data_IF_311590442455
#
_entry.id   IF_311590442455
#
_cell.length_a   1.000
_cell.length_b   1.000
_cell.length_c   1.000
_cell.angle_alpha   90.00
_cell.angle_beta   90.00
_cell.angle_gamma   90.00
#
_symmetry.space_group_name_H-M   'P 1'
#
loop_
_entity.id
_entity.type
_entity.pdbx_description
1 polymer ?
#
# COMPACT_ATOMS: atom_id res chain seq x y z
N UNK A 1 3.93 -26.26 -0.95
CA UNK A 1 4.72 -24.81 -1.21
C UNK A 1 3.66 -24.52 -2.48
N UNK A 2 3.02 -23.34 -2.11
CA UNK A 2 2.71 -22.82 -3.38
C UNK A 2 3.44 -21.03 -3.05
N UNK A 3 4.41 -20.96 -3.41
CA UNK A 3 4.72 -19.58 -3.46
C UNK A 3 3.88 -18.55 -4.09
N UNK A 4 3.60 -17.08 -3.89
CA UNK A 4 2.99 -15.92 -4.51
C UNK A 4 4.38 -15.39 -5.48
N UNK A 5 4.07 -15.75 -6.68
CA UNK A 5 4.89 -14.66 -7.84
C UNK A 5 4.93 -13.03 -7.33
N UNK A 6 3.97 -13.00 -6.99
CA UNK A 6 4.08 -11.27 -6.65
C UNK A 6 2.58 -11.03 -5.83
N UNK A 7 3.16 -10.42 -4.53
CA UNK A 7 2.00 -9.69 -3.56
C UNK A 7 1.85 -8.05 -4.63
N UNK A 8 0.65 -7.87 -4.60
CA UNK A 8 0.05 -7.04 -4.85
C UNK A 8 -0.89 -5.91 -3.81
N UNK A 9 -0.78 -4.88 -3.21
CA UNK A 9 -1.18 -4.02 -2.25
C UNK A 9 -1.33 -2.35 -2.84
N UNK A 10 -2.45 -2.17 -3.14
CA UNK A 10 -3.62 -0.48 -2.91
C UNK A 10 -3.64 0.32 -2.09
N UNK A 11 -2.29 1.37 -1.96
CA UNK A 11 -3.09 2.72 -1.33
C UNK A 11 -3.83 3.79 -1.65
N UNK A 12 -4.82 4.47 -0.78
CA UNK A 12 -5.17 5.84 -1.71
C UNK A 12 -4.23 7.11 -1.95
N UNK A 13 -4.06 7.61 -2.83
CA UNK A 13 -3.05 8.60 -2.99
C UNK A 13 -3.00 9.58 -2.06
N UNK A 14 -3.91 10.00 -1.15
CA UNK A 14 -4.09 10.91 0.03
C UNK A 14 -4.05 10.09 1.47
N UNK A 15 -3.89 9.07 1.49
CA UNK A 15 -3.50 7.77 2.46
C UNK A 15 -2.18 7.90 2.95
N UNK A 16 -1.02 8.76 2.97
CA UNK A 16 0.02 8.60 3.61
C UNK A 16 0.47 7.83 4.40
N UNK A 17 -0.02 7.58 5.34
CA UNK A 17 0.27 6.79 6.08
C UNK A 17 0.40 5.39 5.94
N UNK A 18 -0.68 4.88 5.46
CA UNK A 18 -0.80 3.59 4.33
C UNK A 18 0.55 3.65 3.32
N UNK A 19 0.59 4.85 2.67
CA UNK A 19 2.42 4.50 1.66
C UNK A 19 3.17 4.60 2.31
N UNK A 20 3.90 5.14 3.80
CA UNK A 20 4.90 4.76 4.76
C UNK A 20 5.03 3.64 5.13
N UNK A 21 3.64 2.75 5.43
CA UNK A 21 3.68 1.28 5.88
C UNK A 21 4.13 0.62 4.71
N UNK A 22 3.83 0.78 3.73
CA UNK A 22 4.10 0.09 2.17
C UNK A 22 5.39 0.14 2.01
N UNK A 23 6.18 1.00 2.08
CA UNK A 23 7.54 1.85 2.30
C UNK A 23 8.18 0.75 2.89
N UNK A 24 8.18 1.06 4.14
CA UNK A 24 8.71 0.10 5.08
C UNK A 24 8.52 -0.98 5.33
N UNK A 25 7.89 -1.97 4.53
CA UNK A 25 7.47 -3.48 4.29
C UNK A 25 8.46 -3.53 3.31
N UNK A 26 8.90 -2.80 2.49
CA UNK A 26 9.64 -3.01 1.10
C UNK A 26 9.18 -3.17 0.15
N UNK A 27 7.90 -2.68 0.22
CA UNK A 27 7.20 -2.88 -1.19
C UNK A 27 7.52 -1.45 -1.98
N UNK A 28 7.40 -1.72 -3.55
CA UNK A 28 7.92 -1.07 -4.51
C UNK A 28 6.75 -0.56 -5.32
N UNK A 29 6.70 1.07 -5.61
CA UNK A 29 5.98 1.67 -6.01
C UNK A 29 5.50 1.26 -7.53
N UNK A 30 4.81 0.86 -8.20
CA UNK A 30 4.67 0.51 -9.47
C UNK A 30 4.06 1.59 -10.41
N UNK A 31 3.52 2.58 -9.97
CA UNK A 31 2.73 3.51 -10.47
C UNK A 31 1.18 3.86 -9.96
N UNK A 32 0.47 4.38 -10.64
CA UNK A 32 -0.79 5.58 -10.25
C UNK A 32 -1.70 5.07 -11.33
N UNK A 33 -3.23 4.26 -10.64
CA UNK A 33 -4.50 4.52 -11.11
C UNK A 33 -5.16 5.47 -11.02
N UNK A 34 -5.22 6.65 -11.81
CA UNK A 34 -6.42 7.79 -11.66
C UNK A 34 -7.39 7.84 -11.32
N UNK A 35 -8.66 8.01 -10.52
CA UNK A 35 -9.86 7.91 -10.52
C UNK A 35 -10.37 6.39 -10.31
N UNK A 36 -9.20 5.47 -10.02
CA UNK A 36 -9.65 4.29 -9.76
C UNK A 36 -10.21 3.37 -8.50
N UNK A 37 -10.51 4.42 -7.38
CA UNK A 37 -11.32 4.03 -6.29
C UNK A 37 -12.56 4.80 -5.89
N UNK A 38 -13.83 4.79 -6.07
CA UNK A 38 -14.45 5.19 -5.01
C UNK A 38 -14.28 5.08 -3.45
N UNK A 39 -14.20 6.03 -2.91
CA UNK A 39 -13.97 6.45 -1.29
C UNK A 39 -15.23 7.15 -0.60
N UNK A 40 -15.36 7.11 0.33
CA UNK A 40 -16.43 7.67 1.27
C UNK A 40 -15.47 8.47 2.38
N UNK A 41 -16.09 9.56 2.73
CA UNK A 41 -15.74 10.64 3.42
C UNK A 41 -16.26 11.15 4.02
N UNK A 42 -16.68 11.39 5.52
CA UNK A 42 -17.44 12.28 6.25
C UNK A 42 -17.37 13.81 5.85
N UNK A 43 -18.45 14.40 5.90
CA UNK A 43 -18.81 15.96 5.66
C UNK A 43 -18.72 16.63 6.84
N UNK A 44 -18.67 18.10 7.22
CA UNK A 44 -19.22 19.00 8.40
C UNK A 44 -20.64 18.61 8.93
N UNK A 45 -21.01 18.21 8.19
CA UNK A 45 -22.85 17.89 9.04
C UNK A 45 -22.93 16.25 9.79
N UNK A 46 -21.92 16.18 9.38
CA UNK A 46 -21.84 14.46 9.78
C UNK A 46 -22.65 13.33 8.67
N UNK A 47 -23.02 13.77 7.71
CA UNK A 47 -23.15 12.99 6.28
C UNK A 47 -21.91 11.83 5.48
N UNK A 48 -22.38 11.04 4.67
CA UNK A 48 -21.05 10.69 4.03
C UNK A 48 -21.60 11.41 2.48
N UNK A 49 -20.19 11.43 2.08
CA UNK A 49 -19.89 11.64 0.59
C UNK A 49 -19.32 10.64 -0.26
N UNK A 50 -19.65 10.55 -1.13
CA UNK A 50 -18.51 9.78 -1.90
C UNK A 50 -17.49 10.93 -3.29
N UNK A 51 -16.18 10.42 -3.20
CA UNK A 51 -15.28 10.87 -4.39
C UNK A 51 -14.33 9.74 -4.44
N UNK A 52 -14.25 10.30 -5.65
CA UNK A 52 -12.77 9.56 -7.03
C UNK A 52 -11.90 9.90 -6.37
N UNK A 53 -11.28 8.93 -6.04
CA UNK A 53 -9.57 9.04 -5.56
C UNK A 53 -8.45 8.03 -6.29
N UNK A 54 -7.67 8.53 -6.27
CA UNK A 54 -6.31 7.80 -6.69
C UNK A 54 -5.67 6.59 -6.06
N UNK A 55 -5.23 5.37 -6.63
CA UNK A 55 -4.31 4.37 -5.70
C UNK A 55 -3.06 4.39 -6.21
N UNK A 56 -2.27 3.93 -5.64
CA UNK A 56 -0.81 3.36 -5.69
C UNK A 56 -0.69 2.28 -5.79
N UNK A 57 -0.30 1.65 -7.20
CA UNK A 57 -0.13 0.59 -7.10
C UNK A 57 1.28 0.02 -6.18
N UNK A 58 1.71 -0.78 -5.39
CA UNK A 58 2.31 -1.72 -4.88
C UNK A 58 2.61 -3.02 -4.93
N UNK A 59 4.07 -3.34 -5.19
CA UNK A 59 4.33 -4.77 -5.35
C UNK A 59 5.84 -5.51 -4.36
N UNK A 60 5.25 -6.85 -3.81
CA UNK A 60 6.46 -7.54 -3.25
C UNK A 60 6.59 -8.23 -4.32
N UNK A 61 7.79 -8.68 -4.88
CA UNK A 61 8.08 -9.83 -5.64
C UNK A 61 8.85 -10.91 -4.18
N UNK A 62 9.49 -12.12 -4.78
CA UNK A 62 10.09 -13.15 -3.63
C UNK A 62 11.82 -12.69 -3.58
N UNK A 63 12.09 -11.60 -4.88
CA UNK A 63 13.31 -11.14 -4.80
C UNK A 63 13.55 -9.49 -3.61
N UNK A 64 12.48 -9.25 -3.64
CA UNK A 64 12.29 -8.06 -2.76
C UNK A 64 12.28 -8.62 -1.29
N UNK A 65 11.79 -9.72 -0.98
CA UNK A 65 12.17 -10.05 0.61
C UNK A 65 13.76 -10.69 1.16
N UNK A 66 14.33 -10.76 -0.06
CA UNK A 66 15.86 -11.49 0.17
C UNK A 66 16.53 -10.33 0.35
N UNK A 67 17.00 -10.15 1.41
CA UNK A 67 17.62 -8.78 2.18
C UNK A 67 16.72 -8.03 3.35
N UNK A 68 15.11 -7.65 3.16
CA UNK A 68 14.77 -7.01 4.15
C UNK A 68 14.34 -8.42 5.28
N UNK A 69 14.10 -9.67 5.38
CA UNK A 69 13.94 -11.05 6.47
C UNK A 69 15.52 -10.73 7.31
N UNK A 70 16.66 -10.21 6.88
CA UNK A 70 17.36 -9.85 8.23
C UNK A 70 17.61 -8.91 8.85
N UNK A 71 17.22 -7.96 8.29
CA UNK A 71 16.83 -6.57 8.93
C UNK A 71 15.72 -6.58 9.97
N UNK A 72 14.49 -7.25 9.35
CA UNK A 72 13.23 -7.16 10.35
C UNK A 72 13.65 -8.37 11.52
N UNK A 73 14.76 -9.15 11.19
CA UNK A 73 15.30 -10.26 12.58
C UNK A 73 15.58 -9.89 13.56
N UNK A 74 16.74 -8.64 12.93
CA UNK A 74 17.53 -7.79 13.96
C UNK A 74 16.60 -6.93 14.53
N UNK A 75 15.50 -6.53 14.20
CA UNK A 75 14.65 -4.93 14.89
C UNK A 75 13.66 -5.40 15.75
N UNK A 76 13.81 -7.22 16.26
CA UNK A 76 12.92 -7.70 17.05
C UNK A 76 13.81 -7.82 18.57
N UNK A 77 14.88 -7.30 18.66
CA UNK A 77 15.85 -7.30 20.23
C UNK A 77 15.44 -6.51 20.88
#
# INVERSE_FOLDING_TARGET
>A
DQRFERLEMRTAAGNTAAQQVAQKTGCISEGVLRGARIARTRTEDGSWAEFRTDLIVWSLLPEDLEGVGEQLAESGG
#
